data_IF_996323733363
#
_entry.id   IF_996323733363
#
_cell.length_a   1.000
_cell.length_b   1.000
_cell.length_c   1.000
_cell.angle_alpha   90.00
_cell.angle_beta   90.00
_cell.angle_gamma   90.00
#
_symmetry.space_group_name_H-M   'P 1'
#
loop_
_entity.id
_entity.type
_entity.pdbx_description
1 polymer ?
#
# COMPACT_ATOMS: atom_id res chain seq x y z
N UNK A 1 -49.34 -49.70 -2.55
CA UNK A 1 -49.13 -49.64 -1.34
C UNK A 1 -47.94 -49.73 -1.12
N UNK A 2 -47.05 -48.93 -1.62
CA UNK A 2 -46.35 -48.18 -1.34
C UNK A 2 -45.73 -48.04 0.13
N UNK A 3 -44.62 -46.78 0.24
CA UNK A 3 -43.97 -46.28 1.14
C UNK A 3 -42.55 -47.47 1.09
N UNK A 4 -41.72 -46.51 0.47
CA UNK A 4 -40.26 -45.34 1.16
C UNK A 4 -39.73 -45.18 2.07
N UNK A 5 -38.30 -44.81 1.41
CA UNK A 5 -37.49 -44.20 2.20
C UNK A 5 -35.88 -45.03 1.39
N UNK A 6 -35.94 -43.85 0.35
CA UNK A 6 -34.42 -44.18 0.12
C UNK A 6 -34.60 -43.14 1.10
N UNK A 7 -33.06 -43.07 1.90
CA UNK A 7 -32.44 -42.23 2.70
C UNK A 7 -31.52 -41.54 1.73
N UNK A 8 -32.28 -40.35 1.28
CA UNK A 8 -31.59 -39.34 0.98
C UNK A 8 -30.22 -38.51 1.63
N UNK A 9 -29.51 -39.09 2.30
CA UNK A 9 -28.22 -38.63 3.14
C UNK A 9 -28.47 -37.22 2.90
N UNK A 10 -28.71 -36.10 3.55
CA UNK A 10 -28.45 -34.77 3.77
C UNK A 10 -27.27 -34.46 3.75
N UNK A 11 -26.62 -33.52 3.08
CA UNK A 11 -26.07 -32.61 2.63
C UNK A 11 -23.95 -33.15 3.21
N UNK A 12 -23.31 -33.90 2.54
CA UNK A 12 -21.73 -33.31 2.15
C UNK A 12 -21.98 -32.21 1.94
N UNK A 13 -21.50 -31.33 3.30
CA UNK A 13 -21.19 -29.88 3.47
C UNK A 13 -19.99 -30.12 1.83
N UNK A 14 -19.50 -29.96 1.10
CA UNK A 14 -18.64 -29.90 0.11
C UNK A 14 -17.28 -29.06 0.64
N UNK A 15 -16.57 -29.79 1.53
CA UNK A 15 -15.67 -28.92 2.23
C UNK A 15 -14.16 -28.27 1.56
N UNK A 16 -13.72 -27.48 2.11
CA UNK A 16 -12.93 -26.79 1.52
C UNK A 16 -11.66 -27.90 0.97
N UNK A 17 -11.40 -28.17 -0.27
CA UNK A 17 -10.63 -28.94 -0.74
C UNK A 17 -9.35 -28.57 -0.66
N UNK A 18 -8.32 -29.43 -0.04
CA UNK A 18 -7.03 -28.90 0.16
C UNK A 18 -6.39 -28.76 -1.36
N UNK A 19 -6.23 -28.02 -2.10
CA UNK A 19 -6.08 -28.17 -3.60
C UNK A 19 -4.96 -27.48 -3.80
N UNK A 20 -3.91 -26.66 -2.71
CA UNK A 20 -3.41 -26.21 -2.95
C UNK A 20 -1.70 -26.79 -3.20
N UNK A 21 -1.36 -27.19 -3.79
CA UNK A 21 -0.16 -26.98 -4.01
C UNK A 21 0.97 -26.63 -3.02
N UNK A 22 2.48 -26.67 -3.02
CA UNK A 22 4.07 -26.09 -3.34
C UNK A 22 4.03 -24.99 -4.24
N UNK A 23 3.40 -25.11 -5.12
CA UNK A 23 3.88 -24.50 -6.24
C UNK A 23 2.55 -23.11 -6.42
N UNK A 24 1.63 -23.63 -5.78
CA UNK A 24 0.27 -22.25 -5.87
C UNK A 24 1.00 -21.29 -4.44
N UNK A 25 1.44 -22.35 -3.49
CA UNK A 25 1.83 -21.83 -2.24
C UNK A 25 2.84 -21.00 -2.61
N UNK A 26 3.83 -21.04 -3.19
CA UNK A 26 5.34 -19.90 -3.88
C UNK A 26 4.62 -18.90 -4.88
N UNK A 27 3.83 -19.09 -5.25
CA UNK A 27 3.01 -18.04 -6.36
C UNK A 27 2.54 -16.90 -5.21
N UNK A 28 1.37 -17.37 -4.74
CA UNK A 28 1.03 -16.64 -3.50
C UNK A 28 1.43 -15.89 -2.82
N UNK A 29 3.25 -16.32 -2.47
CA UNK A 29 4.12 -15.90 -1.65
C UNK A 29 4.96 -14.97 -2.36
N UNK A 30 4.60 -14.71 -3.53
CA UNK A 30 5.69 -14.17 -4.37
C UNK A 30 5.37 -12.80 -5.10
N UNK A 31 4.00 -12.42 -4.41
CA UNK A 31 3.33 -11.46 -3.89
C UNK A 31 3.77 -10.21 -3.37
N UNK A 32 4.47 -10.85 -1.73
CA UNK A 32 5.05 -9.93 -0.64
C UNK A 32 6.20 -9.17 -1.81
N UNK A 33 7.04 -9.54 -2.40
CA UNK A 33 8.30 -8.99 -2.92
C UNK A 33 7.76 -7.72 -4.40
N UNK A 34 5.86 -7.76 -4.31
CA UNK A 34 5.67 -6.74 -4.98
C UNK A 34 5.24 -5.60 -4.50
N UNK A 35 4.88 -5.47 -2.86
CA UNK A 35 4.86 -4.67 -1.88
C UNK A 35 6.24 -3.76 -1.45
N UNK A 36 7.00 -4.25 -1.75
CA UNK A 36 8.21 -3.94 -1.67
C UNK A 36 9.10 -3.13 -2.65
N UNK A 37 8.61 -3.41 -3.87
CA UNK A 37 8.97 -2.31 -4.71
C UNK A 37 8.33 -1.07 -4.67
N UNK A 38 7.56 -0.99 -4.02
CA UNK A 38 5.90 -0.10 -3.51
C UNK A 38 7.23 1.41 -2.92
N UNK A 39 7.98 0.87 -1.78
CA UNK A 39 8.45 0.89 -0.77
C UNK A 39 10.37 1.32 -1.26
N UNK A 40 10.69 0.76 -2.42
CA UNK A 40 12.07 1.28 -2.63
C UNK A 40 12.05 2.55 -2.99
N UNK A 41 11.64 3.06 -4.05
CA UNK A 41 11.71 4.74 -4.22
C UNK A 41 11.67 5.31 -2.33
N UNK A 42 11.26 5.77 -1.60
CA UNK A 42 10.99 6.07 -0.26
C UNK A 42 12.29 5.75 0.29
N UNK A 43 12.95 4.72 0.32
CA UNK A 43 14.02 4.13 1.78
C UNK A 43 14.64 4.63 0.67
N UNK A 44 15.21 4.39 -0.83
CA UNK A 44 16.17 5.32 -1.48
C UNK A 44 16.67 6.34 -1.71
N UNK A 45 15.12 7.54 -1.40
CA UNK A 45 15.90 9.01 -0.91
C UNK A 45 16.18 9.03 0.44
N UNK A 46 15.82 7.94 1.09
CA UNK A 46 15.90 8.82 2.83
C UNK A 46 17.61 7.80 3.31
N UNK A 47 18.32 6.63 2.46
CA UNK A 47 19.04 5.68 2.77
C UNK A 47 20.26 6.26 1.81
N UNK A 48 20.06 6.45 0.46
CA UNK A 48 20.76 6.76 -0.23
C UNK A 48 21.63 5.47 -0.69
N UNK A 49 23.34 5.90 -0.82
CA UNK A 49 24.24 4.55 -1.50
C UNK A 49 24.25 3.35 -0.09
N UNK A 50 23.99 3.72 0.70
CA UNK A 50 23.80 2.37 1.91
C UNK A 50 22.94 1.72 2.39
N UNK A 51 21.46 2.13 0.96
CA UNK A 51 20.65 0.73 0.94
C UNK A 51 20.82 -0.26 0.62
N UNK A 52 21.76 -0.69 -0.17
CA UNK A 52 22.09 -2.39 -0.34
C UNK A 52 22.21 -2.80 1.01
N UNK A 53 23.09 -2.43 2.17
CA UNK A 53 23.63 -2.78 3.49
C UNK A 53 22.09 -3.02 4.24
N UNK A 54 21.07 -2.18 4.19
CA UNK A 54 19.94 -2.10 4.99
C UNK A 54 19.39 -3.52 4.24
N UNK A 55 19.42 -3.36 3.13
CA UNK A 55 18.48 -4.17 2.75
C UNK A 55 19.10 -5.47 2.85
N UNK A 56 20.24 -5.94 2.78
CA UNK A 56 20.87 -7.28 3.18
C UNK A 56 20.29 -7.70 4.14
N UNK A 57 20.82 -7.00 5.00
CA UNK A 57 20.54 -7.17 6.35
C UNK A 57 18.63 -7.27 6.78
N UNK A 58 17.92 -6.61 6.45
CA UNK A 58 16.48 -6.88 5.90
C UNK A 58 15.81 -8.39 5.66
N UNK A 59 16.59 -8.87 4.75
CA UNK A 59 16.59 -10.27 3.85
C UNK A 59 17.12 -11.35 4.77
N UNK A 60 18.13 -10.69 5.74
CA UNK A 60 18.35 -11.93 6.59
C UNK A 60 17.69 -12.37 7.35
N UNK A 61 17.10 -11.13 8.42
CA UNK A 61 16.47 -11.08 9.33
C UNK A 61 14.62 -11.94 8.95
N UNK A 62 14.42 -11.41 8.06
CA UNK A 62 13.15 -12.03 7.41
C UNK A 62 13.49 -13.47 6.92
N UNK A 63 14.49 -13.85 6.27
CA UNK A 63 14.81 -15.48 6.17
C UNK A 63 14.44 -16.25 7.69
N UNK A 64 15.41 -15.42 8.58
CA UNK A 64 15.70 -16.69 9.71
C UNK A 64 14.26 -16.09 10.08
N UNK A 65 13.56 -15.30 9.91
CA UNK A 65 11.96 -15.17 10.54
C UNK A 65 10.80 -16.59 9.91
N UNK A 66 11.43 -16.80 8.54
CA UNK A 66 10.62 -17.76 7.44
C UNK A 66 10.97 -19.33 8.27
N UNK A 67 12.34 -19.57 8.63
CA UNK A 67 12.05 -20.78 9.55
C UNK A 67 11.09 -21.19 10.39
N UNK A 68 11.08 -20.28 11.71
CA UNK A 68 11.04 -20.04 12.81
C UNK A 68 9.12 -20.53 12.33
N UNK A 69 8.47 -19.58 11.36
CA UNK A 69 7.41 -19.64 10.66
C UNK A 69 6.98 -21.14 10.14
N UNK A 70 8.18 -21.54 9.42
CA UNK A 70 7.99 -22.92 9.03
C UNK A 70 7.63 -24.31 9.97
N UNK A 71 8.51 -24.11 10.93
CA UNK A 71 8.48 -25.03 12.10
C UNK A 71 7.21 -24.58 13.10
N UNK A 72 6.83 -23.61 12.99
CA UNK A 72 5.02 -23.07 13.95
C UNK A 72 3.71 -24.24 12.98
N UNK A 73 3.92 -23.70 11.61
CA UNK A 73 3.43 -24.07 10.44
C UNK A 73 3.66 -25.61 10.77
N UNK A 74 4.28 -26.12 10.64
CA UNK A 74 4.56 -27.92 10.87
C UNK A 74 3.85 -28.51 12.06
N UNK A 75 3.74 -27.70 12.77
CA UNK A 75 3.81 -28.45 14.29
C UNK A 75 1.88 -28.04 14.28
N UNK A 76 1.01 -27.20 13.76
CA UNK A 76 -0.47 -27.13 13.61
C UNK A 76 -0.66 -27.40 12.24
N UNK A 77 -0.57 -28.30 11.64
CA UNK A 77 -1.19 -29.16 10.33
C UNK A 77 -3.08 -28.94 9.69
N UNK A 78 -3.66 -28.90 10.87
CA UNK A 78 -5.03 -29.12 11.15
C UNK A 78 -5.81 -27.50 11.31
N UNK A 79 -5.01 -26.71 11.58
CA UNK A 79 -5.38 -25.41 11.33
C UNK A 79 -4.79 -24.39 10.42
N UNK A 80 -5.99 -23.81 9.60
CA UNK A 80 -5.00 -22.64 8.59
C UNK A 80 -5.68 -21.24 9.43
N UNK A 81 -4.40 -20.30 9.75
CA UNK A 81 -4.54 -19.39 9.64
C UNK A 81 -2.86 -18.54 10.31
N UNK A 82 -2.56 -17.52 9.46
CA UNK A 82 -1.59 -16.76 9.65
C UNK A 82 -0.55 -16.68 10.76
N UNK A 83 0.46 -15.77 10.85
CA UNK A 83 0.85 -15.38 11.58
C UNK A 83 0.24 -15.15 13.19
N UNK A 84 -0.77 -14.62 13.44
CA UNK A 84 -1.79 -14.26 14.17
C UNK A 84 -2.05 -15.66 14.84
N UNK A 85 -2.73 -16.34 14.07
CA UNK A 85 -3.25 -17.61 14.61
C UNK A 85 -2.27 -18.85 15.27
N UNK A 86 -1.28 -18.63 14.50
CA UNK A 86 -0.52 -19.71 14.82
C UNK A 86 0.45 -18.84 16.60
N UNK A 87 0.32 -17.90 16.64
CA UNK A 87 1.39 -17.28 17.73
C UNK A 87 -0.20 -17.14 18.61
N UNK A 88 -1.43 -16.74 18.29
CA UNK A 88 -2.41 -17.02 19.35
C UNK A 88 -2.50 -18.78 20.06
N UNK A 89 -2.53 -19.45 18.77
CA UNK A 89 -2.80 -20.85 19.18
C UNK A 89 -1.29 -21.31 20.21
N UNK A 90 -0.40 -20.96 20.21
CA UNK A 90 0.74 -20.99 20.77
C UNK A 90 0.93 -20.89 22.34
N UNK A 91 0.32 -19.41 22.50
CA UNK A 91 -0.15 -18.53 23.77
C UNK A 91 -1.33 -18.87 24.64
N UNK A 92 -2.41 -19.23 23.99
CA UNK A 92 -3.24 -19.14 24.73
C UNK A 92 -3.61 -20.58 25.97
N UNK A 93 -2.33 -20.96 26.29
CA UNK A 93 -2.08 -21.81 27.64
C UNK A 93 -1.28 -21.09 28.88
N UNK A 94 -0.66 -19.86 27.65
CA UNK A 94 -0.23 -19.02 28.81
C UNK A 94 -0.77 -17.59 29.43
N UNK A 95 -1.37 -16.95 28.60
CA UNK A 95 -2.08 -15.68 28.71
C UNK A 95 -3.37 -15.66 27.94
N UNK A 96 -4.39 -15.32 28.08
CA UNK A 96 -5.50 -15.22 27.64
C UNK A 96 -5.65 -13.56 26.71
N UNK A 97 -4.86 -12.57 27.17
CA UNK A 97 -4.59 -11.27 26.01
C UNK A 97 -4.14 -11.66 25.22
N UNK A 98 -2.67 -12.00 25.03
CA UNK A 98 -1.73 -12.11 24.27
C UNK A 98 -2.58 -12.66 22.71
N UNK A 99 -3.40 -13.42 22.73
CA UNK A 99 -4.10 -13.94 21.33
C UNK A 99 -5.00 -12.57 21.13
N UNK A 100 -5.48 -11.88 21.50
CA UNK A 100 -6.15 -11.07 20.88
C UNK A 100 -5.38 -9.86 20.08
N UNK A 101 -4.34 -9.47 21.28
CA UNK A 101 -3.18 -8.56 20.77
C UNK A 101 -2.33 -8.89 20.19
N UNK A 102 -1.64 -9.81 19.67
CA UNK A 102 -1.30 -10.57 18.39
C UNK A 102 -2.26 -10.41 17.00
N UNK A 103 -3.43 -10.60 17.44
CA UNK A 103 -4.25 -10.26 15.75
C UNK A 103 -4.83 -9.02 15.42
N UNK A 104 -4.84 -8.74 16.68
CA UNK A 104 -4.62 -6.73 16.23
C UNK A 104 -3.66 -5.91 16.02
N UNK A 105 -2.18 -6.72 16.45
CA UNK A 105 -0.56 -6.35 15.83
C UNK A 105 -0.37 -6.55 14.04
N UNK A 106 -1.04 -7.58 13.88
CA UNK A 106 -1.16 -8.01 12.82
C UNK A 106 -2.07 -7.50 12.10
N UNK A 107 -3.20 -6.70 12.06
CA UNK A 107 -4.01 -6.15 11.43
C UNK A 107 -3.93 -4.67 11.20
N UNK A 108 -2.80 -3.84 12.28
CA UNK A 108 -2.57 -2.94 12.62
C UNK A 108 -0.73 -2.78 11.83
N UNK A 109 -0.30 -3.73 11.39
CA UNK A 109 0.94 -3.76 10.00
C UNK A 109 -0.18 -4.08 8.92
N UNK A 110 -0.75 -4.59 8.61
CA UNK A 110 -1.63 -4.41 7.07
C UNK A 110 -2.27 -3.61 6.88
N UNK A 111 -3.16 -2.66 7.48
CA UNK A 111 -3.78 -1.59 7.60
C UNK A 111 -3.34 -0.64 6.53
N UNK A 112 -1.75 0.10 7.28
CA UNK A 112 -0.92 1.26 6.26
C UNK A 112 -0.51 0.61 5.26
N UNK A 113 -0.31 -0.98 5.07
CA UNK A 113 0.00 -1.49 3.81
C UNK A 113 -1.17 -1.60 2.46
N UNK A 114 -1.98 -1.80 3.06
CA UNK A 114 -3.32 -1.54 1.99
C UNK A 114 -3.77 0.10 1.53
N UNK A 115 -3.54 0.63 2.52
CA UNK A 115 -3.71 2.15 2.20
C UNK A 115 -2.85 2.82 1.03
N UNK A 116 -1.57 2.21 1.27
CA UNK A 116 -0.31 2.78 0.46
C UNK A 116 -0.64 2.19 -0.43
N UNK A 117 -0.58 1.34 -0.88
CA UNK A 117 -1.48 0.43 -2.25
C UNK A 117 -2.55 1.18 -3.02
N UNK A 118 -3.60 1.45 -2.25
CA UNK A 118 -4.45 1.57 -3.11
C UNK A 118 -4.35 2.87 -3.13
N UNK A 119 -3.56 4.05 -2.54
CA UNK A 119 -3.48 5.43 -3.21
C UNK A 119 -1.98 5.80 -4.27
N UNK A 120 -1.55 4.36 -4.21
CA UNK A 120 -1.12 4.31 -5.56
C UNK A 120 -1.36 3.83 -6.87
N UNK A 121 -2.38 3.25 -6.31
CA UNK A 121 -3.27 2.73 -7.70
C UNK A 121 -4.35 3.80 -8.32
N UNK A 122 -4.65 4.41 -7.14
CA UNK A 122 -5.70 5.56 -6.96
C UNK A 122 -5.08 7.07 -8.31
N UNK A 123 -3.53 6.85 -7.57
CA UNK A 123 -2.77 7.78 -8.59
C UNK A 123 -2.61 7.28 -9.56
N UNK A 124 -2.58 5.93 -10.30
CA UNK A 124 -1.88 5.65 -11.57
C UNK A 124 -3.43 5.55 -12.15
N UNK A 125 -4.35 5.28 -11.77
CA UNK A 125 -5.92 5.47 -12.53
C UNK A 125 -6.36 7.24 -12.63
N UNK A 126 -6.11 7.98 -11.64
CA UNK A 126 -6.02 9.45 -12.03
C UNK A 126 -4.81 9.65 -12.74
N UNK A 127 -4.21 9.51 -13.46
CA UNK A 127 -3.02 9.83 -14.34
C UNK A 127 -3.77 9.34 -15.64
N UNK A 128 -4.21 8.03 -15.80
CA UNK A 128 -4.95 7.69 -16.84
C UNK A 128 -6.12 8.61 -17.48
N UNK A 129 -7.09 8.65 -16.26
CA UNK A 129 -8.31 9.47 -16.50
C UNK A 129 -8.27 10.70 -17.05
N UNK A 130 -7.49 11.47 -15.85
CA UNK A 130 -7.39 13.08 -15.68
C UNK A 130 -6.02 13.49 -15.35
N UNK A 131 -5.14 13.28 -16.21
CA UNK A 131 -3.46 13.61 -16.25
C UNK A 131 -3.82 15.16 -15.97
N UNK A 132 -2.53 15.23 -15.31
CA UNK A 132 -1.94 17.15 -14.48
C UNK A 132 -1.48 17.21 -15.80
N UNK A 133 -1.66 18.66 -15.96
CA UNK A 133 -0.81 19.11 -17.34
C UNK A 133 1.01 19.69 -16.85
N UNK A 134 1.76 18.60 -17.16
CA UNK A 134 3.10 19.21 -16.94
C UNK A 134 3.55 20.21 -17.96
N UNK A 135 3.60 21.36 -17.15
CA UNK A 135 4.52 22.60 -17.61
C UNK A 135 5.95 22.87 -17.25
N UNK A 136 6.43 23.30 -18.18
CA UNK A 136 8.18 23.53 -17.87
C UNK A 136 8.35 24.83 -18.07
N UNK A 137 9.21 25.55 -17.82
CA UNK A 137 9.69 26.50 -18.09
C UNK A 137 9.95 27.59 -19.29
N UNK A 138 10.08 26.54 -20.28
CA UNK A 138 9.98 26.77 -21.60
C UNK A 138 8.57 26.62 -22.24
N UNK A 139 7.82 26.32 -21.42
CA UNK A 139 6.26 26.47 -22.11
C UNK A 139 5.60 27.68 -22.66
N UNK A 140 4.96 27.49 -24.06
CA UNK A 140 4.93 28.66 -24.50
C UNK A 140 3.55 29.36 -23.36
N UNK A 141 2.73 28.28 -22.90
CA UNK A 141 2.13 29.35 -21.94
C UNK A 141 2.37 30.18 -20.93
N UNK A 142 3.95 29.10 -20.08
CA UNK A 142 4.51 29.97 -19.06
C UNK A 142 5.24 31.22 -19.19
N UNK A 143 5.63 31.27 -19.96
CA UNK A 143 5.91 32.66 -21.29
C UNK A 143 4.88 33.84 -21.36
N UNK A 144 4.19 33.04 -21.78
CA UNK A 144 2.59 34.00 -21.77
C UNK A 144 2.12 34.51 -21.12
N UNK A 145 2.44 34.21 -19.77
CA UNK A 145 1.67 33.91 -18.27
C UNK A 145 2.76 35.07 -17.87
N UNK A 146 4.08 34.79 -17.65
CA UNK A 146 4.70 35.92 -16.99
C UNK A 146 4.68 37.13 -17.71
N UNK A 147 4.65 37.07 -19.17
CA UNK A 147 4.70 38.33 -19.75
C UNK A 147 3.23 39.40 -20.15
N UNK A 148 2.19 38.48 -18.94
CA UNK A 148 1.05 39.36 -18.57
C UNK A 148 1.43 40.26 -17.52
N UNK A 149 1.07 41.48 -17.84
CA UNK A 149 1.16 42.99 -17.23
C UNK A 149 0.35 42.47 -15.89
N UNK A 150 -0.97 42.09 -15.78
CA UNK A 150 -1.73 41.51 -14.82
C UNK A 150 -1.19 40.78 -13.67
N UNK A 151 -0.01 39.66 -14.17
CA UNK A 151 0.86 39.10 -13.61
C UNK A 151 1.81 39.71 -12.53
N UNK A 152 2.53 40.56 -13.10
CA UNK A 152 3.92 41.40 -12.97
C UNK A 152 3.74 41.43 -11.71
N UNK A 153 2.80 42.23 -10.37
CA UNK A 153 2.93 41.60 -9.03
C UNK A 153 2.92 40.75 -8.13
N UNK A 154 2.67 39.35 -8.85
CA UNK A 154 2.78 38.49 -7.96
C UNK A 154 4.89 37.43 -8.30
N UNK A 155 5.17 38.21 -9.38
CA UNK A 155 6.55 37.90 -9.53
C UNK A 155 7.59 38.97 -9.46
N UNK A 156 7.21 40.08 -8.76
CA UNK A 156 7.85 41.56 -8.62
C UNK A 156 8.76 41.46 -7.50
N UNK A 157 9.91 41.02 -7.85
CA UNK A 157 11.40 40.67 -6.61
C UNK A 157 11.64 39.41 -6.78
N UNK A 158 11.12 38.28 -7.98
CA UNK A 158 11.34 37.09 -7.56
C UNK A 158 12.97 36.75 -8.63
N UNK A 159 13.29 35.90 -8.15
CA UNK A 159 14.23 34.91 -9.03
C UNK A 159 13.69 34.83 -9.86
N UNK A 160 14.38 34.62 -11.40
CA UNK A 160 13.46 33.77 -12.55
C UNK A 160 13.11 32.52 -12.80
N UNK A 161 13.79 31.62 -11.76
CA UNK A 161 13.55 30.32 -11.26
C UNK A 161 12.40 30.10 -10.67
N UNK A 162 12.00 31.30 -9.31
CA UNK A 162 11.26 31.25 -8.88
C UNK A 162 9.87 31.83 -9.10
N UNK A 163 9.92 32.94 -9.83
CA UNK A 163 8.51 33.23 -10.87
C UNK A 163 8.48 32.34 -12.22
N UNK A 164 9.17 31.49 -12.73
CA UNK A 164 8.84 30.19 -13.71
C UNK A 164 8.15 29.66 -12.47
N UNK A 165 8.54 29.00 -11.50
CA UNK A 165 7.49 28.07 -10.64
C UNK A 165 6.01 28.68 -10.14
N UNK A 166 6.15 29.38 -10.07
CA UNK A 166 4.77 30.21 -9.81
C UNK A 166 3.97 30.35 -10.66
N UNK A 167 4.58 30.51 -11.93
CA UNK A 167 4.02 30.46 -13.37
C UNK A 167 2.94 28.86 -13.53
N UNK A 168 4.48 27.74 -13.39
CA UNK A 168 3.74 26.75 -13.76
C UNK A 168 2.74 26.31 -12.94
N UNK A 169 2.57 26.54 -11.16
CA UNK A 169 1.96 26.40 -10.11
C UNK A 169 0.52 26.88 -10.44
N UNK A 170 0.44 28.46 -10.96
CA UNK A 170 -0.96 28.85 -11.63
C UNK A 170 -1.54 27.83 -12.46
N UNK A 171 -0.13 27.84 -13.34
CA UNK A 171 -1.24 27.23 -14.57
C UNK A 171 -1.43 25.57 -14.58
N UNK A 172 -0.55 24.89 -13.57
CA UNK A 172 -0.98 23.47 -13.46
C UNK A 172 -2.42 23.56 -12.46
N UNK A 173 -2.42 24.49 -11.83
CA UNK A 173 -3.99 24.70 -11.13
C UNK A 173 -4.88 24.80 -11.56
N UNK A 174 -5.23 26.19 -12.62
CA UNK A 174 -5.74 26.75 -13.93
C UNK A 174 -6.10 25.51 -14.58
N UNK A 175 -5.45 24.74 -15.21
CA UNK A 175 -5.39 22.91 -16.06
C UNK A 175 -5.56 21.91 -15.43
N UNK A 176 -5.74 22.02 -13.98
CA UNK A 176 -5.96 20.50 -13.29
C UNK A 176 -7.46 20.33 -13.44
N UNK A 177 -7.62 18.80 -14.07
CA UNK A 177 -8.74 18.59 -14.09
C UNK A 177 -10.12 18.10 -12.85
N UNK A 178 -10.98 19.10 -12.39
CA UNK A 178 -11.85 19.17 -11.27
C UNK A 178 -11.97 17.59 -9.97
N UNK A 179 -11.54 16.26 -11.01
CA UNK A 179 -11.78 15.21 -10.34
C UNK A 179 -10.23 15.08 -9.70
N UNK A 180 -9.25 15.98 -9.66
CA UNK A 180 -7.86 15.93 -8.53
C UNK A 180 -7.92 16.87 -7.68
N UNK A 181 -9.10 17.97 -7.67
CA UNK A 181 -9.49 18.80 -6.67
C UNK A 181 -10.57 18.94 -5.90
N UNK A 182 -11.10 17.76 -6.31
CA UNK A 182 -12.38 17.23 -5.68
C UNK A 182 -12.36 16.49 -4.09
N UNK A 183 -12.35 17.56 -3.04
CA UNK A 183 -12.12 16.99 -1.55
C UNK A 183 -13.61 17.28 -0.89
N UNK A 184 -14.07 15.76 -0.55
CA UNK A 184 -15.11 15.41 0.14
C UNK A 184 -15.00 16.00 1.78
N UNK A 185 -13.42 15.98 2.54
CA UNK A 185 -12.98 15.32 4.13
C UNK A 185 -11.97 15.87 4.22
N UNK A 186 -11.65 17.12 4.88
CA UNK A 186 -10.54 17.55 4.33
C UNK A 186 -10.12 17.53 6.09
N UNK A 187 -8.66 16.83 6.62
CA UNK A 187 -8.91 16.63 8.17
C UNK A 187 -7.63 17.46 8.40
N UNK A 188 -7.52 18.65 8.58
CA UNK A 188 -6.01 19.42 9.30
C UNK A 188 -6.02 19.17 10.94
N UNK A 189 -4.71 18.71 11.01
CA UNK A 189 -4.33 18.37 12.23
C UNK A 189 -3.69 19.57 12.27
N UNK A 190 -3.65 20.77 13.37
CA UNK A 190 -3.06 21.62 13.75
C UNK A 190 -1.72 21.97 13.66
N UNK A 191 -0.82 22.39 13.32
CA UNK A 191 0.60 22.59 14.09
C UNK A 191 1.29 22.38 15.10
N UNK A 192 1.34 21.16 15.70
CA UNK A 192 2.36 20.83 16.79
C UNK A 192 3.51 22.01 16.51
N UNK A 193 3.23 22.93 17.62
CA UNK A 193 4.39 23.78 18.26
C UNK A 193 5.44 22.89 18.95
#
# INVERSE_FOLDING_TARGET
>A
MESGGTDTSVNEVDGLHRAIDWKGAFWIASGVPALVLISIGGIGDVVGKLAFLAWTISVCMGFSQAYSYAEIAGLFKNKSGGAAVYGAAAWLRYSKFLAPLSVWCNWFAWTPVLSLGCAIAAGYILNAIAPIPIFTADSPEVIAWLANSANAALVQGMSDSTAAQTAIAALVEANTPFLRSFSLVQFSFGTVT
#
